data_IF_420223849842
#
_entry.id   IF_420223849842
#
_cell.length_a   1.000
_cell.length_b   1.000
_cell.length_c   1.000
_cell.angle_alpha   90.00
_cell.angle_beta   90.00
_cell.angle_gamma   90.00
#
_symmetry.space_group_name_H-M   'P 1'
#
loop_
_entity.id
_entity.type
_entity.pdbx_description
1 polymer ?
#
# COMPACT_ATOMS: atom_id res chain seq x y z
N UNK A 1 -2.68 -25.77 0.30
CA UNK A 1 -2.55 -24.87 0.93
C UNK A 1 -3.55 -23.70 0.60
N UNK A 2 -2.57 -23.04 -0.72
CA UNK A 2 -3.27 -22.22 -1.84
C UNK A 2 -4.97 -22.34 -2.27
N UNK A 3 -4.97 -23.84 -2.39
CA UNK A 3 -6.55 -23.74 -2.83
C UNK A 3 -7.18 -24.16 -1.45
N UNK A 4 -7.04 -24.17 -0.66
CA UNK A 4 -7.83 -23.88 0.63
C UNK A 4 -8.06 -22.65 1.17
N UNK A 5 -7.27 -21.61 0.89
CA UNK A 5 -7.39 -20.30 0.91
C UNK A 5 -8.37 -19.70 -0.10
N UNK A 6 -8.31 -20.23 -0.90
CA UNK A 6 -9.39 -19.83 -2.37
C UNK A 6 -10.52 -20.56 -2.03
N UNK A 7 -10.63 -21.73 -1.54
CA UNK A 7 -12.26 -22.21 -1.26
C UNK A 7 -12.48 -21.60 0.13
N UNK A 8 -11.74 -21.21 0.60
CA UNK A 8 -12.01 -20.02 1.96
C UNK A 8 -12.41 -18.59 2.06
N UNK A 9 -11.94 -18.21 0.81
CA UNK A 9 -12.31 -17.02 0.12
C UNK A 9 -13.31 -16.78 -0.14
N UNK A 10 -14.64 -18.01 -0.36
CA UNK A 10 -15.22 -17.94 -1.65
C UNK A 10 -15.21 -17.14 -3.04
N UNK A 11 -14.39 -16.81 -3.78
CA UNK A 11 -13.70 -16.09 -4.63
C UNK A 11 -12.76 -16.47 -5.43
N UNK A 12 -12.86 -16.49 -6.54
CA UNK A 12 -11.98 -17.24 -7.28
C UNK A 12 -10.86 -16.62 -8.09
N UNK A 13 -9.48 -16.72 -7.76
CA UNK A 13 -8.70 -15.60 -8.15
C UNK A 13 -7.98 -16.22 -9.68
N UNK A 14 -7.39 -14.92 -10.15
CA UNK A 14 -7.39 -14.93 -11.42
C UNK A 14 -6.20 -16.01 -11.67
N UNK A 15 -5.19 -15.85 -10.69
CA UNK A 15 -4.15 -16.98 -10.81
C UNK A 15 -3.36 -17.58 -9.65
N UNK A 16 -2.96 -18.09 -9.48
CA UNK A 16 -2.08 -18.91 -8.46
C UNK A 16 -0.52 -19.09 -8.85
N UNK A 17 0.53 -18.44 -7.92
CA UNK A 17 1.63 -18.87 -8.62
C UNK A 17 2.35 -18.72 -6.88
N UNK A 18 3.27 -20.00 -6.57
CA UNK A 18 3.95 -20.22 -5.42
C UNK A 18 3.18 -19.59 -4.00
N UNK A 19 2.10 -19.41 -3.94
CA UNK A 19 1.51 -18.73 -2.16
C UNK A 19 0.86 -17.52 -2.96
N UNK A 20 1.43 -17.07 -3.93
CA UNK A 20 0.48 -16.11 -4.03
C UNK A 20 -1.03 -15.93 -5.13
N UNK A 21 -2.15 -15.74 -4.54
CA UNK A 21 -3.32 -15.61 -5.46
C UNK A 21 -3.94 -14.22 -5.56
N UNK A 22 -3.96 -13.99 -7.25
CA UNK A 22 -4.20 -12.70 -7.70
C UNK A 22 -5.44 -12.32 -7.92
N UNK A 23 -5.75 -11.39 -8.17
CA UNK A 23 -7.56 -10.96 -8.05
C UNK A 23 -7.20 -9.42 -8.75
N UNK A 24 -7.88 -8.83 -9.86
CA UNK A 24 -8.30 -8.02 -11.03
C UNK A 24 -9.74 -7.67 -10.51
N UNK A 25 -9.59 -5.98 -10.46
CA UNK A 25 -10.97 -5.84 -10.58
C UNK A 25 -10.86 -4.17 -11.25
N UNK A 26 -11.03 -4.24 -12.30
CA UNK A 26 -11.02 -3.18 -13.17
C UNK A 26 -9.55 -2.26 -12.88
N UNK A 27 -9.05 -1.05 -12.56
CA UNK A 27 -7.74 -0.90 -12.43
C UNK A 27 -6.76 -1.26 -11.28
N UNK A 28 -7.38 -2.03 -9.93
CA UNK A 28 -6.42 -2.60 -9.43
C UNK A 28 -6.14 -4.32 -9.37
N UNK A 29 -5.45 -4.39 -9.11
CA UNK A 29 -4.95 -5.74 -8.89
C UNK A 29 -4.46 -5.93 -7.15
N UNK A 30 -5.37 -7.38 -6.97
CA UNK A 30 -5.06 -7.07 -5.61
C UNK A 30 -4.70 -8.71 -5.34
N UNK A 31 -3.33 -9.06 -4.44
CA UNK A 31 -2.92 -9.69 -4.06
C UNK A 31 -2.70 -10.35 -3.04
N UNK A 32 -3.16 -11.52 -2.47
CA UNK A 32 -2.82 -12.43 -0.91
C UNK A 32 -1.73 -13.38 -1.44
N UNK A 33 -0.64 -13.01 -0.71
CA UNK A 33 0.78 -13.74 -0.73
C UNK A 33 0.38 -14.74 0.70
N UNK A 34 1.00 -15.45 0.53
CA UNK A 34 0.75 -16.78 2.03
C UNK A 34 2.88 -17.01 1.56
N UNK A 35 3.71 -16.71 2.63
CA UNK A 35 4.62 -17.19 2.93
C UNK A 35 5.55 -17.59 3.64
N UNK A 36 6.18 -18.25 3.93
CA UNK A 36 6.62 -19.00 4.92
C UNK A 36 7.93 -17.84 5.84
N UNK A 37 7.65 -17.50 7.42
CA UNK A 37 8.51 -16.44 7.55
C UNK A 37 10.05 -17.14 7.96
N UNK A 38 10.85 -15.60 7.45
CA UNK A 38 11.99 -16.01 7.12
C UNK A 38 13.65 -16.58 8.30
N UNK A 39 12.55 -16.20 9.32
CA UNK A 39 13.69 -16.63 10.72
C UNK A 39 12.68 -17.97 11.18
N UNK A 40 11.49 -17.83 11.19
CA UNK A 40 11.05 -19.61 11.48
C UNK A 40 10.47 -20.08 10.23
N UNK A 41 11.23 -20.82 9.81
CA UNK A 41 10.28 -21.85 8.18
C UNK A 41 9.77 -22.61 8.84
N UNK A 42 9.31 -23.14 10.19
CA UNK A 42 8.34 -23.86 11.00
C UNK A 42 7.05 -22.69 10.74
N UNK A 43 7.13 -21.95 10.41
CA UNK A 43 6.05 -20.67 10.63
C UNK A 43 5.75 -20.02 9.11
N UNK A 44 4.24 -19.70 8.91
CA UNK A 44 3.81 -19.20 7.76
C UNK A 44 3.06 -17.73 8.37
N UNK A 45 3.12 -16.84 7.22
CA UNK A 45 2.06 -15.45 7.25
C UNK A 45 1.36 -15.98 6.43
N UNK A 46 0.43 -14.71 6.21
CA UNK A 46 -0.53 -14.26 5.03
C UNK A 46 -0.90 -12.87 4.74
N UNK A 47 -0.74 -11.88 3.83
CA UNK A 47 -1.31 -10.46 3.78
C UNK A 47 -1.65 -10.34 2.69
N UNK A 48 -2.43 -9.60 2.57
CA UNK A 48 -3.23 -8.73 1.49
C UNK A 48 -2.62 -7.50 1.06
N UNK A 49 -2.42 -7.30 -0.51
CA UNK A 49 -1.57 -6.16 -1.03
C UNK A 49 -2.34 -5.66 -2.18
N UNK A 50 -3.08 -4.91 -2.37
CA UNK A 50 -3.67 -3.65 -3.54
C UNK A 50 -3.04 -3.13 -4.57
N UNK A 51 -2.38 -2.76 -5.34
CA UNK A 51 -1.75 -2.54 -6.47
C UNK A 51 -2.98 -1.75 -7.55
N UNK A 52 -2.01 -0.81 -8.27
CA UNK A 52 -2.63 0.10 -9.26
C UNK A 52 -1.97 -0.82 -10.65
N UNK A 53 -2.68 -1.61 -11.40
CA UNK A 53 -2.51 -2.28 -12.56
C UNK A 53 -1.56 -1.73 -13.50
N UNK A 54 -1.66 -0.26 -13.88
CA UNK A 54 -1.33 0.48 -14.96
C UNK A 54 0.43 0.70 -14.60
N UNK A 55 0.47 0.93 -13.29
CA UNK A 55 2.09 0.94 -13.19
C UNK A 55 2.85 -0.37 -12.02
N UNK A 56 1.96 -0.92 -11.52
CA UNK A 56 2.69 -1.84 -10.67
C UNK A 56 4.24 -2.52 -12.02
N UNK A 57 3.68 -3.03 -13.12
CA UNK A 57 4.71 -3.67 -13.73
C UNK A 57 6.28 -2.66 -13.89
N UNK A 58 6.56 -0.95 -14.23
CA UNK A 58 7.02 -0.27 -14.09
C UNK A 58 7.91 0.27 -12.98
N UNK A 59 7.02 -0.17 -11.36
CA UNK A 59 7.12 0.29 -10.22
C UNK A 59 7.69 -0.80 -9.28
N UNK A 60 7.79 -2.15 -9.85
CA UNK A 60 8.17 -3.28 -8.84
C UNK A 60 9.48 -3.35 -8.45
N UNK A 61 10.38 -2.60 -8.89
CA UNK A 61 12.13 -2.33 -8.04
C UNK A 61 11.45 -1.28 -6.58
N UNK A 62 10.07 -0.41 -6.82
CA UNK A 62 9.95 0.68 -5.59
C UNK A 62 8.87 0.18 -4.54
N UNK A 63 8.60 -1.56 -4.90
CA UNK A 63 7.09 -1.61 -3.94
C UNK A 63 5.55 -1.66 -5.34
N UNK A 64 5.77 -1.04 -5.97
CA UNK A 64 4.29 -0.56 -6.62
C UNK A 64 3.77 1.04 -6.49
N UNK A 65 2.47 1.13 -6.52
CA UNK A 65 1.46 2.39 -5.97
C UNK A 65 0.32 1.26 -5.42
N UNK A 66 0.57 1.00 -4.53
CA UNK A 66 -0.11 0.21 -3.69
C UNK A 66 -0.10 0.21 -1.99
N UNK A 67 -1.02 0.13 -1.21
CA UNK A 67 -1.29 -0.47 -0.06
C UNK A 67 -1.22 -1.72 0.34
N UNK A 68 -0.82 -2.09 1.83
CA UNK A 68 -0.90 -3.65 2.64
C UNK A 68 -2.03 -3.38 3.25
N UNK A 69 -2.94 -4.23 3.24
CA UNK A 69 -4.07 -4.41 4.44
C UNK A 69 -3.40 -5.87 5.39
N UNK A 70 -3.58 -5.21 6.37
CA UNK A 70 -3.15 -6.32 7.69
C UNK A 70 -4.48 -6.76 8.38
N UNK A 71 -4.44 -7.95 9.03
CA UNK A 71 -5.69 -8.69 10.12
C UNK A 71 -4.72 -9.48 10.85
N UNK A 72 -5.41 -9.93 11.99
CA UNK A 72 -5.37 -8.87 13.11
C UNK A 72 -4.89 -8.01 12.97
N UNK A 73 -4.51 -6.95 13.98
CA UNK A 73 -3.54 -5.88 14.20
C UNK A 73 -3.86 -5.81 15.58
N UNK A 74 -3.27 -5.83 16.76
CA UNK A 74 -3.44 -5.76 18.48
C UNK A 74 -3.64 -4.75 18.46
N UNK A 75 -4.51 -4.31 20.10
CA UNK A 75 -4.53 -3.12 20.78
C UNK A 75 -3.51 -2.08 20.24
N UNK A 76 -4.65 -0.70 19.95
CA UNK A 76 -3.75 0.25 19.76
C UNK A 76 -4.45 1.34 18.95
N UNK A 77 -4.02 3.11 19.30
CA UNK A 77 -5.00 4.07 18.80
C UNK A 77 -4.74 4.07 17.41
N UNK A 78 -5.18 4.99 16.47
CA UNK A 78 -5.11 5.20 14.82
C UNK A 78 -3.75 6.03 15.13
N UNK A 79 -2.94 6.26 15.95
CA UNK A 79 -1.76 7.12 15.56
C UNK A 79 -0.95 6.46 14.66
N UNK A 80 0.11 7.29 13.85
CA UNK A 80 0.94 6.28 13.16
C UNK A 80 2.39 5.66 14.30
N UNK A 81 2.41 4.34 14.02
CA UNK A 81 2.82 3.86 14.36
C UNK A 81 3.59 3.06 13.53
N UNK A 82 4.68 1.82 13.75
CA UNK A 82 4.95 0.88 12.98
C UNK A 82 4.42 0.01 12.70
N UNK A 83 4.37 -0.85 11.74
CA UNK A 83 3.58 -1.99 11.24
C UNK A 83 3.87 -2.76 12.39
N UNK A 84 2.79 -3.48 12.75
CA UNK A 84 2.45 -4.72 13.80
C UNK A 84 3.37 -5.73 12.93
N UNK A 85 4.15 -6.84 14.03
CA UNK A 85 4.51 -7.78 13.30
C UNK A 85 3.12 -8.84 12.51
N UNK A 86 3.31 -9.35 11.41
CA UNK A 86 2.47 -10.92 11.14
C UNK A 86 2.17 -11.43 11.53
N UNK A 87 1.34 -11.94 11.56
CA UNK A 87 0.66 -12.97 12.49
C UNK A 87 1.28 -14.14 11.91
N UNK A 88 2.06 -14.77 12.84
CA UNK A 88 2.60 -16.31 12.07
C UNK A 88 2.05 -17.42 12.62
N UNK A 89 1.65 -18.32 11.79
CA UNK A 89 1.16 -19.65 12.22
C UNK A 89 1.96 -20.82 12.13
N UNK A 90 1.79 -22.28 12.60
CA UNK A 90 2.50 -23.33 12.19
C UNK A 90 2.39 -23.57 10.39
N UNK A 91 3.37 -23.90 9.92
CA UNK A 91 3.39 -24.79 9.02
C UNK A 91 2.45 -25.82 8.59
N UNK A 92 1.26 -25.99 7.86
CA UNK A 92 0.80 -27.68 8.25
C UNK A 92 1.38 -28.46 7.65
N UNK A 93 1.68 -29.72 8.42
CA UNK A 93 3.01 -30.68 7.93
C UNK A 93 1.92 -31.76 6.57
N UNK A 94 2.64 -31.24 5.36
CA UNK A 94 2.34 -32.50 4.89
C UNK A 94 1.25 -31.96 3.84
N UNK A 95 0.56 -32.69 4.02
CA UNK A 95 -1.23 -32.46 3.14
C UNK A 95 -2.40 -32.11 4.49
N UNK A 96 -1.67 -32.38 5.48
CA UNK A 96 -2.52 -31.62 6.43
C UNK A 96 -3.68 -30.46 6.15
N UNK A 97 -5.12 -30.24 6.74
CA UNK A 97 -6.11 -29.35 6.57
C UNK A 97 -4.75 -27.78 7.39
N UNK A 98 -5.53 -26.90 7.11
CA UNK A 98 -5.12 -25.53 7.78
C UNK A 98 -5.72 -25.64 9.34
N UNK A 99 -5.22 -25.62 10.33
CA UNK A 99 -5.85 -24.91 11.68
C UNK A 99 -6.88 -24.33 12.01
N UNK A 100 -8.09 -25.04 12.33
CA UNK A 100 -9.01 -24.25 12.19
C UNK A 100 -9.21 -22.70 12.84
N UNK A 101 -7.97 -21.97 13.76
CA UNK A 101 -7.80 -20.55 13.47
C UNK A 101 -7.35 -20.00 12.73
N UNK A 102 -6.50 -20.64 11.97
CA UNK A 102 -6.39 -20.02 10.34
C UNK A 102 -7.58 -20.14 9.50
N UNK A 103 -8.33 -21.07 9.42
CA UNK A 103 -9.05 -21.46 8.41
C UNK A 103 -10.50 -20.15 9.20
N UNK A 104 -10.77 -20.08 10.06
CA UNK A 104 -11.72 -19.07 10.97
C UNK A 104 -11.24 -17.52 10.54
N UNK A 105 -9.84 -17.29 10.49
CA UNK A 105 -8.69 -16.10 10.18
C UNK A 105 -9.20 -15.65 8.80
N UNK A 106 -8.90 -16.49 7.52
CA UNK A 106 -9.23 -16.29 6.36
C UNK A 106 -10.82 -16.20 5.98
N UNK A 107 -11.87 -16.68 6.69
CA UNK A 107 -13.38 -16.70 6.16
C UNK A 107 -13.97 -15.23 6.36
N UNK A 108 -13.28 -14.79 8.23
CA UNK A 108 -13.31 -13.63 8.76
C UNK A 108 -12.64 -12.21 8.21
N UNK A 109 -11.39 -12.16 7.68
CA UNK A 109 -10.37 -11.14 7.41
C UNK A 109 -10.45 -11.40 5.49
N UNK A 110 -10.34 -12.54 5.18
CA UNK A 110 -9.97 -12.59 3.52
C UNK A 110 -10.50 -12.44 2.48
N UNK A 111 -11.78 -12.12 2.84
CA UNK A 111 -12.82 -11.28 2.16
C UNK A 111 -13.16 -9.51 1.97
N UNK A 112 -13.44 -9.24 3.35
CA UNK A 112 -12.73 -7.73 3.63
C UNK A 112 -11.38 -7.15 3.33
N UNK A 113 -10.62 -8.33 3.76
CA UNK A 113 -9.03 -7.46 2.76
C UNK A 113 -8.86 -7.30 1.44
N UNK A 114 -9.62 -8.12 0.71
CA UNK A 114 -9.86 -8.17 -0.67
C UNK A 114 -10.74 -7.08 -1.29
N UNK A 115 -11.73 -6.39 -0.81
CA UNK A 115 -12.48 -5.67 -1.01
C UNK A 115 -12.56 -4.30 -0.52
N UNK A 116 -11.10 -4.16 0.49
CA UNK A 116 -10.56 -2.50 1.36
C UNK A 116 -10.65 -1.76 0.47
N UNK A 117 -10.10 -1.89 -0.65
CA UNK A 117 -9.47 -0.84 -1.57
C UNK A 117 -10.44 -0.68 -2.68
N UNK A 118 -11.64 0.35 -2.42
CA UNK A 118 -12.42 -0.31 -3.98
C UNK A 118 -12.34 0.27 -5.10
N UNK A 119 -11.56 1.46 -5.12
CA UNK A 119 -11.37 1.85 -7.02
C UNK A 119 -10.46 2.80 -6.94
N UNK A 120 -9.41 3.06 -7.95
CA UNK A 120 -8.25 4.00 -8.09
C UNK A 120 -8.86 5.26 -7.04
N UNK A 121 -9.59 5.76 -7.01
CA UNK A 121 -9.69 7.48 -6.28
C UNK A 121 -9.65 6.60 -4.70
N UNK A 122 -10.25 5.67 -4.25
CA UNK A 122 -10.11 5.58 -2.56
C UNK A 122 -8.66 4.98 -2.40
N UNK A 123 -7.37 4.22 -3.44
CA UNK A 123 -6.49 4.03 -3.17
C UNK A 123 -5.54 5.40 -2.94
N UNK A 124 -5.80 6.57 -3.71
CA UNK A 124 -5.32 7.82 -3.81
C UNK A 124 -5.75 8.27 -2.36
N UNK A 125 -6.81 8.00 -2.03
CA UNK A 125 -6.87 8.76 -0.58
C UNK A 125 -5.65 7.91 0.33
N UNK A 126 -6.05 6.69 0.22
CA UNK A 126 -6.14 5.68 1.16
C UNK A 126 -3.69 5.84 1.62
N UNK A 127 -3.25 6.33 0.38
CA UNK A 127 -1.70 6.78 0.54
C UNK A 127 -2.07 8.23 0.94
N UNK A 128 -2.94 9.35 0.34
CA UNK A 128 -3.21 10.35 1.68
C UNK A 128 -3.66 10.08 2.71
N UNK A 129 -3.91 9.29 3.45
CA UNK A 129 -4.19 9.31 4.99
C UNK A 129 -2.84 9.43 6.00
N UNK A 130 -3.50 10.59 6.84
CA UNK A 130 -2.31 10.68 7.83
C UNK A 130 -2.01 9.86 8.77
N UNK A 131 -3.36 9.18 9.04
CA UNK A 131 -3.46 8.30 10.14
C UNK A 131 -3.59 6.65 9.50
N UNK A 132 -3.71 5.62 10.27
CA UNK A 132 -4.27 4.26 10.11
C UNK A 132 -5.38 4.12 9.49
N UNK A 133 -5.66 3.29 8.63
CA UNK A 133 -7.68 3.35 8.07
C UNK A 133 -7.91 1.81 8.46
N UNK A 134 -8.47 2.07 9.27
CA UNK A 134 -9.62 0.55 9.75
C UNK A 134 -11.24 0.45 8.80
N UNK A 135 -11.34 -0.17 8.40
CA UNK A 135 -12.36 -0.81 7.56
C UNK A 135 -12.97 -2.35 8.47
N UNK A 136 -13.89 -2.53 8.35
CA UNK A 136 -14.58 -3.88 8.32
C UNK A 136 -13.66 -4.84 9.63
N UNK A 137 -12.97 -4.26 10.15
CA UNK A 137 -12.20 -5.18 11.28
C UNK A 137 -10.38 -5.18 10.36
N UNK A 138 -10.21 -4.63 9.42
CA UNK A 138 -8.97 -5.01 9.03
C UNK A 138 -8.44 -3.55 8.62
N UNK A 139 -6.99 -3.32 8.46
CA UNK A 139 -6.59 -2.02 8.51
C UNK A 139 -5.35 -2.14 7.61
N UNK A 140 -5.19 -0.83 6.77
CA UNK A 140 -4.10 -0.48 5.95
C UNK A 140 -3.71 0.50 7.00
N UNK A 141 -1.92 0.38 6.87
CA UNK A 141 -1.03 0.93 7.28
C UNK A 141 -0.59 2.40 7.02
N UNK A 142 -0.37 3.14 7.75
CA UNK A 142 0.29 4.41 7.24
C UNK A 142 1.52 4.14 8.42
N UNK A 143 3.20 4.16 7.83
CA UNK A 143 3.99 4.51 8.53
C UNK A 143 4.22 5.98 8.35
N UNK A 144 4.82 6.81 9.36
CA UNK A 144 5.04 8.54 9.27
C UNK A 144 6.46 7.86 8.33
N UNK A 145 6.98 7.17 8.07
CA UNK A 145 8.43 7.75 7.34
C UNK A 145 7.81 7.44 5.88
N UNK A 146 7.13 6.69 5.33
CA UNK A 146 6.14 6.67 4.14
C UNK A 146 5.70 8.17 3.69
N UNK A 147 5.95 8.65 4.45
CA UNK A 147 4.63 10.35 3.89
C UNK A 147 5.15 10.64 2.76
N UNK A 148 6.53 11.16 2.61
CA UNK A 148 6.33 11.59 1.17
C UNK A 148 6.48 11.11 0.18
N UNK A 149 6.89 9.71 0.07
CA UNK A 149 7.08 8.58 -1.13
C UNK A 149 5.45 8.23 -1.09
N UNK A 150 4.75 8.42 -0.54
CA UNK A 150 3.16 7.91 -0.72
C UNK A 150 2.50 9.24 -1.43
N UNK A 151 2.68 10.48 -0.92
CA UNK A 151 2.16 11.57 -1.36
C UNK A 151 2.56 11.39 -2.59
N UNK A 152 4.44 11.26 -3.28
CA UNK A 152 4.19 11.37 -4.67
C UNK A 152 3.81 9.96 -5.70
N UNK A 153 3.70 8.88 -4.73
CA UNK A 153 2.45 8.11 -5.43
C UNK A 153 1.56 8.30 -5.63
N UNK A 154 0.71 8.85 -4.69
CA UNK A 154 -0.63 9.66 -4.86
C UNK A 154 -1.03 10.72 -6.21
N UNK A 155 -0.01 11.43 -6.33
CA UNK A 155 0.10 12.50 -7.05
C UNK A 155 0.00 11.79 -8.72
N UNK A 156 1.14 10.54 -8.58
CA UNK A 156 1.53 10.24 -9.83
C UNK A 156 0.23 9.06 -10.33
N UNK A 157 -0.29 8.69 -9.66
CA UNK A 157 -1.67 7.97 -9.77
C UNK A 157 -2.53 8.86 -10.13
N UNK A 158 -3.23 10.10 -9.35
CA UNK A 158 -4.05 10.88 -10.09
C UNK A 158 -3.66 11.07 -11.33
N UNK A 159 -2.38 11.64 -11.53
CA UNK A 159 -1.87 11.95 -13.04
C UNK A 159 -2.54 10.80 -13.76
N UNK A 160 -2.24 9.51 -13.85
CA UNK A 160 -2.18 8.23 -14.62
C UNK A 160 -3.55 8.17 -14.61
N UNK A 161 -4.63 8.50 -13.68
CA UNK A 161 -5.64 8.59 -14.08
C UNK A 161 -6.80 9.50 -14.31
N UNK A 162 -5.96 10.59 -14.69
CA UNK A 162 -6.63 11.92 -14.86
C UNK A 162 -7.93 12.38 -13.47
N UNK A 163 -7.19 12.20 -12.84
CA UNK A 163 -7.85 12.15 -10.97
C UNK A 163 -7.58 13.67 -10.59
N UNK A 164 -8.46 14.53 -10.84
CA UNK A 164 -8.50 16.00 -10.68
C UNK A 164 -8.35 16.29 -9.00
N UNK A 165 -9.75 15.62 -8.86
CA UNK A 165 -10.09 15.55 -7.22
C UNK A 165 -8.85 15.12 -6.17
N UNK A 166 -8.19 14.18 -6.81
CA UNK A 166 -7.25 13.78 -6.14
C UNK A 166 -6.12 14.27 -6.01
N UNK A 167 -5.90 14.61 -7.59
CA UNK A 167 -4.87 15.49 -7.63
C UNK A 167 -4.44 16.84 -6.63
N UNK A 168 -5.53 17.35 -6.44
CA UNK A 168 -5.86 18.61 -5.77
C UNK A 168 -5.42 18.33 -4.44
N UNK A 169 -6.33 17.38 -3.84
CA UNK A 169 -5.80 16.81 -2.77
C UNK A 169 -4.03 17.01 -2.29
N UNK A 170 -4.15 15.83 -3.12
CA UNK A 170 -2.92 15.78 -2.75
C UNK A 170 -1.47 17.11 -3.00
N UNK A 171 -1.79 17.57 -3.81
CA UNK A 171 -0.79 19.40 -4.01
C UNK A 171 -1.56 20.10 -2.69
N UNK A 172 -2.57 20.30 -2.12
CA UNK A 172 -2.78 20.64 -0.81
C UNK A 172 -2.39 20.44 0.32
N UNK A 173 -2.48 18.98 0.30
CA UNK A 173 -1.29 18.07 1.79
C UNK A 173 0.33 18.59 1.41
N UNK A 174 0.55 18.50 0.44
CA UNK A 174 2.32 19.15 -0.17
C UNK A 174 2.05 20.21 0.06
N UNK A 175 1.27 21.61 0.17
CA UNK A 175 1.59 22.88 0.39
C UNK A 175 1.51 23.08 2.17
N UNK A 176 0.42 22.25 2.63
CA UNK A 176 0.52 22.32 3.96
C UNK A 176 1.26 21.79 5.10
N UNK A 177 2.68 20.51 4.54
CA UNK A 177 3.34 19.89 5.12
C UNK A 177 4.27 20.04 4.57
N UNK A 178 4.88 20.92 3.06
CA UNK A 178 5.86 20.71 2.98
C UNK A 178 7.59 21.12 3.12
N UNK A 179 7.12 22.01 4.06
CA UNK A 179 7.95 22.73 5.27
C UNK A 179 8.38 22.04 6.48
N UNK A 180 7.75 21.12 6.76
CA UNK A 180 7.94 20.15 8.33
C UNK A 180 9.06 19.54 7.82
N UNK A 181 10.01 19.43 8.62
CA UNK A 181 11.08 18.58 8.51
C UNK A 181 10.85 17.06 8.75
N UNK A 182 11.76 16.02 7.68
CA UNK A 182 11.19 14.66 7.50
C UNK A 182 11.79 14.15 8.47
N UNK A 183 12.86 14.65 9.07
CA UNK A 183 14.02 14.10 10.37
C UNK A 183 14.47 15.60 10.91
N UNK A 184 14.84 15.08 12.54
CA UNK A 184 15.54 15.60 12.88
C UNK A 184 16.40 16.39 12.74
N UNK A 185 17.93 15.74 12.03
CA UNK A 185 18.77 16.37 11.12
C UNK A 185 19.07 15.36 10.16
N UNK A 186 19.70 15.83 9.44
CA UNK A 186 19.78 16.72 8.64
C UNK A 186 18.47 17.68 8.28
N UNK A 187 18.75 19.22 8.04
CA UNK A 187 17.57 19.98 7.78
C UNK A 187 16.90 19.68 6.10
N UNK A 188 16.02 18.25 5.71
CA UNK A 188 15.58 17.72 5.20
C UNK A 188 14.36 18.25 5.15
N UNK A 189 13.73 18.68 4.38
CA UNK A 189 12.06 19.29 4.52
C UNK A 189 11.25 17.96 3.35
N UNK A 190 9.99 17.69 4.09
CA UNK A 190 8.99 17.00 3.48
C UNK A 190 8.87 17.02 1.96
N UNK A 191 8.63 18.30 1.27
CA UNK A 191 8.81 18.63 -0.30
C UNK A 191 10.26 18.58 -1.01
N UNK A 192 10.98 18.32 -0.61
CA UNK A 192 12.54 17.80 -1.20
C UNK A 192 12.57 16.28 -0.57
N UNK A 193 12.10 15.57 0.33
CA UNK A 193 11.68 14.38 0.09
C UNK A 193 10.92 13.76 -1.10
N UNK A 194 9.43 14.31 -0.99
CA UNK A 194 8.21 14.24 -2.35
C UNK A 194 9.42 14.28 -3.69
N UNK A 195 10.11 15.65 -4.12
CA UNK A 195 11.13 15.42 -4.99
C UNK A 195 11.58 14.91 -5.62
N UNK A 196 12.60 13.80 -4.75
CA UNK A 196 13.39 12.99 -5.02
C UNK A 196 12.73 11.39 -5.30
N UNK A 197 11.59 11.42 -4.48
CA UNK A 197 10.91 10.49 -4.75
C UNK A 197 10.33 10.35 -6.59
N UNK A 198 9.63 12.10 -6.03
CA UNK A 198 8.91 11.94 -8.03
C UNK A 198 9.96 11.78 -9.16
N UNK A 199 11.41 12.27 -8.46
CA UNK A 199 12.36 12.20 -9.58
C UNK A 199 12.35 10.32 -10.24
N UNK A 200 12.55 9.90 -8.84
CA UNK A 200 12.48 8.39 -9.40
C UNK A 200 11.03 7.74 -10.04
N UNK A 201 9.95 7.65 -9.68
CA UNK A 201 8.96 7.95 -10.13
C UNK A 201 8.46 8.00 -11.71
N UNK A 202 8.86 9.31 -11.91
CA UNK A 202 9.21 9.65 -13.62
C UNK A 202 10.01 8.86 -14.20
N UNK A 203 10.96 8.96 -13.75
CA UNK A 203 12.25 8.12 -14.81
C UNK A 203 11.23 6.66 -14.42
N UNK A 204 10.97 6.09 -13.68
CA UNK A 204 10.07 4.54 -13.83
C UNK A 204 9.32 5.00 -14.86
N UNK A 205 8.06 5.32 -14.96
CA UNK A 205 6.25 5.10 -14.95
C UNK A 205 6.43 5.97 -16.49
N UNK A 206 7.51 7.39 -16.44
CA UNK A 206 7.30 7.85 -17.76
C UNK A 206 6.28 9.35 -17.67
N UNK A 207 6.30 9.25 -17.02
CA UNK A 207 4.87 10.25 -16.85
C UNK A 207 5.31 11.37 -15.92
N UNK A 208 5.32 12.29 -16.29
CA UNK A 208 5.69 13.73 -16.01
C UNK A 208 5.38 14.13 -14.43
N UNK A 209 6.51 14.57 -13.72
CA UNK A 209 6.37 14.89 -12.39
C UNK A 209 7.50 16.05 -11.91
N UNK A 210 8.14 16.94 -13.67
CA UNK A 210 8.93 17.79 -13.51
C UNK A 210 8.95 18.75 -12.37
N UNK A 211 7.52 18.98 -12.58
CA UNK A 211 7.31 20.31 -11.59
C UNK A 211 7.23 19.75 -9.71
N UNK A 212 7.79 18.84 -9.48
CA UNK A 212 7.70 18.44 -8.11
C UNK A 212 8.81 18.46 -7.75
N UNK A 213 10.02 17.72 -9.16
CA UNK A 213 11.72 18.10 -9.04
C UNK A 213 11.99 19.66 -8.95
N UNK A 214 10.97 20.79 -8.90
CA UNK A 214 11.02 21.85 -8.48
C UNK A 214 11.13 22.17 -6.83
N UNK A 215 10.17 21.82 -6.23
CA UNK A 215 10.41 21.76 -4.57
C UNK A 215 11.57 21.49 -4.02
N UNK A 216 12.72 21.12 -4.64
CA UNK A 216 13.81 21.77 -4.32
C UNK A 216 14.85 22.82 -3.85
N UNK A 217 13.86 23.68 -4.48
CA UNK A 217 14.69 25.23 -4.42
C UNK A 217 14.37 25.95 -2.91
N UNK A 218 15.19 27.05 -2.91
CA UNK A 218 14.97 28.12 -1.61
C UNK A 218 13.83 28.68 -1.45
N UNK A 219 12.61 28.79 -3.08
CA UNK A 219 11.89 29.12 -2.66
C UNK A 219 11.27 28.10 -3.53
N UNK A 220 10.18 27.36 -3.18
CA UNK A 220 9.65 26.02 -3.98
C UNK A 220 8.55 27.07 -4.62
N UNK A 221 8.35 26.33 -5.81
CA UNK A 221 6.66 27.16 -7.24
C UNK A 221 6.36 25.30 -6.97
N UNK A 222 4.98 25.16 -6.20
CA UNK A 222 4.04 24.36 -5.77
C UNK A 222 3.39 24.27 -7.08
N UNK A 223 2.90 23.06 -7.45
CA UNK A 223 2.16 22.70 -8.58
C UNK A 223 0.61 23.53 -8.49
N UNK A 224 0.24 24.50 -9.68
CA UNK A 224 -0.86 25.14 -9.13
C UNK A 224 -2.10 23.62 -9.17
N UNK A 225 -3.56 24.28 -8.24
CA UNK A 225 -4.25 23.30 -8.05
C UNK A 225 -4.89 23.38 -9.85
N UNK A 226 -5.30 22.24 -10.47
CA UNK A 226 -6.11 22.45 -11.40
C UNK A 226 -7.69 22.63 -11.04
#
# INVERSE_FOLDING_TARGET
>A
MADQFVELLGTAPVSVDGGKLTFVRGSLCTMLSIWKDRYDRSAFSWMVYTDYTGLRDRMDDFGGVGIRIDHPTPTGDASPSSIPPAACYPWPAGSAPLAPEIAAGVTRYGPASLHFVRDSHDLGLLLLADTHVHREGVWSFTSANSGPARLAQAILLARQCGDQELERAAVTKLRNRGEEPVAPYPDYLFRQAVADWSRQYAKATGIDLSDLAKLKRKRPQYPEIP
#
